data_IF_926933098543
#
_entry.id   IF_926933098543
#
_cell.length_a   1.000
_cell.length_b   1.000
_cell.length_c   1.000
_cell.angle_alpha   90.00
_cell.angle_beta   90.00
_cell.angle_gamma   90.00
#
_symmetry.space_group_name_H-M   'P 1'
#
loop_
_entity.id
_entity.type
_entity.pdbx_description
1 polymer ?
#
# COMPACT_ATOMS: atom_id res chain seq x y z
N UNK A 1 -38.68 -25.55 -59.04
CA UNK A 1 -39.93 -25.08 -58.28
C UNK A 1 -39.40 -25.95 -56.84
N UNK A 2 -38.90 -25.15 -55.95
CA UNK A 2 -39.54 -25.67 -54.78
C UNK A 2 -38.82 -24.06 -53.33
N UNK A 3 -39.58 -23.02 -53.43
CA UNK A 3 -38.97 -21.83 -52.37
C UNK A 3 -39.16 -22.49 -50.91
N UNK A 4 -38.08 -22.39 -50.48
CA UNK A 4 -37.83 -22.43 -48.89
C UNK A 4 -37.62 -20.97 -48.35
N UNK A 5 -38.67 -20.79 -47.82
CA UNK A 5 -39.28 -19.33 -47.00
C UNK A 5 -38.40 -20.00 -45.83
N UNK A 6 -37.49 -18.76 -45.34
CA UNK A 6 -36.45 -18.80 -43.85
C UNK A 6 -37.10 -18.19 -43.42
N UNK A 7 -37.66 -18.54 -41.86
CA UNK A 7 -38.18 -18.30 -40.74
C UNK A 7 -38.03 -17.03 -39.76
N UNK A 8 -38.78 -16.33 -39.46
CA UNK A 8 -38.21 -14.70 -38.94
C UNK A 8 -37.79 -14.95 -37.55
N UNK A 9 -37.52 -16.19 -37.13
CA UNK A 9 -37.15 -16.04 -35.91
C UNK A 9 -35.64 -15.99 -34.93
N UNK A 10 -34.68 -15.60 -36.64
CA UNK A 10 -33.42 -15.83 -36.21
C UNK A 10 -32.57 -14.48 -35.65
N UNK A 11 -33.46 -13.14 -36.14
CA UNK A 11 -33.34 -11.58 -35.83
C UNK A 11 -33.04 -11.13 -34.40
N UNK A 12 -33.72 -12.14 -32.99
CA UNK A 12 -33.56 -11.79 -31.88
C UNK A 12 -32.33 -12.17 -30.71
N UNK A 13 -31.11 -12.30 -31.43
CA UNK A 13 -29.99 -12.74 -30.56
C UNK A 13 -29.05 -12.17 -30.63
N UNK A 14 -28.82 -10.45 -31.19
CA UNK A 14 -28.06 -9.64 -31.28
C UNK A 14 -27.96 -8.97 -29.60
N UNK A 15 -28.04 -9.44 -28.80
CA UNK A 15 -27.81 -9.12 -27.51
C UNK A 15 -26.85 -8.30 -27.97
N UNK A 16 -26.64 -6.61 -27.47
CA UNK A 16 -25.68 -5.69 -26.87
C UNK A 16 -24.61 -5.86 -25.89
N UNK A 17 -24.15 -6.67 -26.29
CA UNK A 17 -22.38 -6.52 -25.35
C UNK A 17 -21.96 -5.17 -25.24
N UNK A 18 -22.06 -4.71 -25.95
CA UNK A 18 -21.57 -2.56 -25.57
C UNK A 18 -22.34 -2.33 -24.10
N UNK A 19 -23.74 -2.91 -24.47
CA UNK A 19 -24.31 -2.44 -22.96
C UNK A 19 -23.75 -3.24 -21.60
N UNK A 20 -23.37 -3.90 -21.49
CA UNK A 20 -23.01 -4.63 -20.43
C UNK A 20 -21.49 -4.32 -19.59
N UNK A 21 -20.85 -3.84 -20.49
CA UNK A 21 -19.62 -2.76 -20.03
C UNK A 21 -19.70 -1.47 -19.49
N UNK A 22 -20.88 -0.94 -19.23
CA UNK A 22 -21.61 0.26 -18.70
C UNK A 22 -21.80 0.56 -17.24
N UNK A 23 -21.87 -0.72 -16.88
CA UNK A 23 -22.64 -0.22 -15.24
C UNK A 23 -21.19 -1.53 -14.11
N UNK A 24 -20.40 -1.16 -14.22
CA UNK A 24 -19.08 -1.26 -13.25
C UNK A 24 -19.24 0.18 -12.37
N UNK A 25 -20.22 0.66 -11.30
CA UNK A 25 -20.36 1.53 -10.79
C UNK A 25 -18.23 0.50 -10.19
N UNK A 26 -17.57 2.21 -10.10
CA UNK A 26 -16.28 1.78 -9.72
C UNK A 26 -16.27 1.16 -8.23
N UNK A 27 -16.18 0.02 -7.95
CA UNK A 27 -16.14 -0.70 -6.58
C UNK A 27 -15.02 0.13 -5.30
N UNK A 28 -15.73 0.97 -4.44
CA UNK A 28 -14.85 1.49 -3.49
C UNK A 28 -13.71 0.48 -2.97
N UNK A 29 -12.62 0.92 -3.20
CA UNK A 29 -11.72 0.12 -2.87
C UNK A 29 -11.39 0.34 -1.16
N UNK A 30 -11.48 -0.63 -0.79
CA UNK A 30 -10.66 -0.34 1.14
C UNK A 30 -9.62 -1.26 1.36
N UNK A 31 -8.59 0.20 1.60
CA UNK A 31 -7.36 -0.02 2.08
C UNK A 31 -7.36 -0.74 3.59
N UNK A 32 -6.49 -1.20 4.29
CA UNK A 32 -5.96 -1.46 5.44
C UNK A 32 -4.32 -0.75 5.40
N UNK A 33 -4.10 0.15 5.93
CA UNK A 33 -2.85 0.65 6.55
C UNK A 33 -2.44 0.43 7.45
N UNK A 34 -0.83 -0.49 7.58
CA UNK A 34 -0.29 -1.66 8.79
C UNK A 34 0.88 -0.43 8.82
N UNK A 35 1.04 -0.15 10.03
CA UNK A 35 1.84 0.36 11.17
C UNK A 35 2.68 0.43 12.34
N UNK A 36 4.22 0.87 12.81
CA UNK A 36 4.80 0.63 13.86
C UNK A 36 4.74 1.57 14.91
N UNK A 37 4.80 2.64 14.39
CA UNK A 37 5.33 4.30 14.79
C UNK A 37 4.50 5.40 14.65
N UNK A 38 5.02 6.60 13.82
CA UNK A 38 4.60 7.41 14.12
C UNK A 38 2.84 8.23 13.10
N UNK A 39 3.11 7.22 12.10
CA UNK A 39 2.12 7.21 11.46
C UNK A 39 1.93 8.37 10.47
N UNK A 40 2.95 9.54 10.33
CA UNK A 40 3.76 10.32 9.08
C UNK A 40 2.79 10.16 7.79
N UNK A 41 3.11 8.97 7.55
CA UNK A 41 2.06 8.51 6.04
C UNK A 41 1.20 7.89 5.95
N UNK A 42 0.55 7.27 7.17
CA UNK A 42 -0.51 6.86 7.34
C UNK A 42 -1.65 8.19 7.28
N UNK A 43 -1.29 8.85 8.35
CA UNK A 43 -1.83 10.47 8.24
C UNK A 43 -2.31 11.10 6.94
N UNK A 44 -1.10 11.11 6.07
CA UNK A 44 -1.22 12.02 5.20
C UNK A 44 -2.08 10.90 3.96
N UNK A 45 -2.15 9.54 4.02
CA UNK A 45 -2.55 8.75 3.09
C UNK A 45 -3.74 8.32 3.51
N UNK A 46 -4.37 8.66 4.61
CA UNK A 46 -6.03 8.93 4.77
C UNK A 46 -6.35 10.28 4.36
N UNK A 47 -5.41 11.60 4.32
CA UNK A 47 -6.08 12.70 4.01
C UNK A 47 -6.08 12.47 2.58
N UNK A 48 -5.33 12.20 1.71
CA UNK A 48 -5.13 11.93 0.16
C UNK A 48 -6.77 11.06 0.13
N UNK A 49 -7.41 10.27 0.99
CA UNK A 49 -7.99 9.05 -0.01
C UNK A 49 -9.37 10.23 0.87
N UNK A 50 -9.67 10.95 1.79
CA UNK A 50 -10.68 11.67 2.52
C UNK A 50 -12.14 11.52 1.53
N UNK A 51 -12.11 12.40 0.63
CA UNK A 51 -12.68 12.66 -0.67
C UNK A 51 -12.79 12.05 -1.80
N UNK A 52 -11.90 10.66 -1.73
CA UNK A 52 -11.87 10.13 -2.46
C UNK A 52 -13.26 9.16 -3.03
N UNK A 53 -13.47 8.73 -4.59
CA UNK A 53 -14.57 7.98 -4.79
C UNK A 53 -14.15 7.12 -5.14
N UNK A 54 -13.09 6.12 -5.20
CA UNK A 54 -12.22 4.98 -5.62
C UNK A 54 -11.84 4.23 -4.77
N UNK A 55 -10.72 5.18 -3.38
CA UNK A 55 -10.68 3.88 -2.31
C UNK A 55 -10.72 4.72 -1.09
N UNK A 56 -11.08 4.16 -0.14
CA UNK A 56 -11.17 4.34 1.33
C UNK A 56 -9.89 3.60 2.11
N UNK A 57 -9.14 4.95 2.93
CA UNK A 57 -8.70 4.18 4.48
C UNK A 57 -9.84 3.50 4.94
N UNK A 58 -9.78 2.25 5.37
CA UNK A 58 -10.82 1.17 6.15
C UNK A 58 -10.37 0.77 7.48
N UNK A 59 -9.14 0.76 7.89
CA UNK A 59 -8.56 0.23 8.99
C UNK A 59 -6.95 0.50 8.77
N UNK A 60 -6.96 1.06 10.44
CA UNK A 60 -5.33 1.22 10.42
C UNK A 60 -5.15 0.32 11.38
N UNK A 61 -4.18 -0.73 11.21
CA UNK A 61 -3.57 -1.69 12.25
C UNK A 61 -2.33 -1.77 12.68
N UNK A 62 -2.04 -1.59 13.86
CA UNK A 62 -0.84 -1.56 14.73
C UNK A 62 -0.57 -2.72 15.25
N UNK A 63 0.73 -3.10 15.04
CA UNK A 63 1.70 -4.27 15.98
C UNK A 63 1.78 -3.73 17.22
N UNK A 64 1.88 -2.25 17.74
CA UNK A 64 2.00 -1.87 19.08
C UNK A 64 0.88 -1.16 19.52
N UNK A 65 0.52 -1.24 20.84
CA UNK A 65 -0.29 -0.59 21.01
C UNK A 65 -0.33 0.89 21.77
N UNK A 66 0.96 1.13 21.53
CA UNK A 66 1.50 2.66 21.54
C UNK A 66 1.52 3.72 20.21
N UNK A 67 1.84 2.92 19.30
CA UNK A 67 1.71 3.60 18.03
C UNK A 67 0.79 4.87 18.02
N UNK A 68 1.67 6.15 17.89
CA UNK A 68 0.90 7.70 17.16
C UNK A 68 -0.10 7.58 16.65
N UNK A 69 0.20 6.75 15.36
CA UNK A 69 -0.29 6.14 14.10
C UNK A 69 -1.95 6.22 14.38
N UNK A 70 -2.07 5.30 15.68
CA UNK A 70 -3.53 4.83 16.24
C UNK A 70 -4.28 6.46 16.39
N UNK A 71 -3.52 7.16 17.13
CA UNK A 71 -4.17 8.40 17.49
C UNK A 71 -4.17 9.27 16.39
N UNK A 72 -3.66 9.16 15.26
CA UNK A 72 -3.51 9.86 13.83
C UNK A 72 -4.84 9.31 13.39
N UNK A 73 -5.20 8.19 13.39
CA UNK A 73 -6.24 7.36 12.51
C UNK A 73 -7.42 7.78 12.92
N UNK A 74 -7.62 7.56 14.60
CA UNK A 74 -8.92 8.11 15.21
C UNK A 74 -9.20 9.62 15.36
N UNK A 75 -8.03 10.61 15.43
CA UNK A 75 -8.81 11.88 14.83
C UNK A 75 -9.26 11.93 13.50
N UNK A 76 -8.74 11.14 12.33
CA UNK A 76 -9.51 11.28 11.14
C UNK A 76 -10.96 10.22 11.21
N UNK A 77 -11.69 9.57 12.80
CA UNK A 77 -12.70 8.74 12.37
C UNK A 77 -12.31 7.70 11.39
N UNK A 78 -11.32 7.31 11.47
CA UNK A 78 -10.93 5.75 11.19
C UNK A 78 -10.78 5.01 12.19
N UNK A 79 -11.09 3.32 11.63
CA UNK A 79 -11.57 2.56 12.41
C UNK A 79 -9.19 2.30 12.86
N UNK A 80 -9.45 1.43 14.24
CA UNK A 80 -7.99 1.22 14.15
C UNK A 80 -8.39 -0.66 15.34
N UNK A 81 -7.32 -0.84 15.12
CA UNK A 81 -7.22 -2.02 15.54
C UNK A 81 -5.47 -2.46 15.79
N UNK A 82 -5.00 -3.31 17.10
CA UNK A 82 -3.84 -3.45 17.95
C UNK A 82 -3.39 -4.85 17.49
N UNK A 83 -2.78 -5.29 16.63
CA UNK A 83 -2.78 -6.61 16.01
C UNK A 83 -1.09 -7.06 16.59
N UNK A 84 -0.97 -7.66 17.41
CA UNK A 84 0.56 -8.01 17.97
C UNK A 84 0.82 -8.85 17.30
N UNK A 85 2.15 -9.25 17.43
CA UNK A 85 3.17 -10.32 16.80
C UNK A 85 2.40 -11.23 16.57
N UNK A 86 1.98 -11.97 17.95
CA UNK A 86 1.27 -13.43 18.51
C UNK A 86 -0.09 -13.54 17.79
N UNK A 87 -1.10 -12.20 18.11
CA UNK A 87 -2.12 -12.38 16.88
C UNK A 87 -1.80 -12.37 15.47
N UNK A 88 -0.80 -11.68 14.63
CA UNK A 88 -0.49 -12.01 13.31
C UNK A 88 -0.04 -13.20 13.11
N UNK A 89 0.20 -14.59 14.09
CA UNK A 89 0.46 -16.05 13.85
C UNK A 89 -0.82 -16.71 13.75
N UNK A 90 -1.71 -15.88 14.46
CA UNK A 90 -3.10 -16.97 13.76
C UNK A 90 -3.88 -16.07 12.75
N UNK A 91 -3.69 -17.33 11.32
CA UNK A 91 -4.14 -16.70 9.93
C UNK A 91 -5.71 -16.59 9.90
N UNK A 92 -6.26 -17.49 10.56
CA UNK A 92 -7.44 -17.34 10.88
C UNK A 92 -8.33 -16.29 10.83
N UNK A 93 -7.87 -15.65 12.22
CA UNK A 93 -8.13 -14.48 12.87
C UNK A 93 -7.83 -13.03 12.00
N UNK A 94 -6.80 -13.12 11.79
CA UNK A 94 -6.17 -12.29 10.81
C UNK A 94 -6.96 -11.81 9.44
N UNK A 95 -7.43 -13.29 8.87
CA UNK A 95 -7.98 -12.83 7.37
C UNK A 95 -9.25 -12.40 8.09
N UNK A 96 -10.11 -13.23 9.63
CA UNK A 96 -11.55 -12.79 9.24
C UNK A 96 -11.39 -10.97 9.93
N UNK A 97 -10.29 -10.98 10.94
CA UNK A 97 -10.44 -9.40 10.86
C UNK A 97 -10.56 -8.20 9.47
N UNK A 98 -9.39 -8.55 8.50
CA UNK A 98 -9.22 -7.89 7.16
C UNK A 98 -10.77 -8.19 6.80
N UNK A 99 -11.38 -9.39 6.36
CA UNK A 99 -12.46 -9.64 6.24
C UNK A 99 -13.88 -8.48 6.48
N UNK A 100 -13.86 -8.34 7.95
CA UNK A 100 -14.83 -7.69 8.63
C UNK A 100 -14.76 -6.58 8.10
N UNK A 101 -13.40 -5.99 7.58
CA UNK A 101 -13.67 -4.48 6.98
C UNK A 101 -13.66 -4.36 5.77
N UNK A 102 -14.00 -5.76 5.31
CA UNK A 102 -13.79 -5.77 3.36
C UNK A 102 -12.60 -5.02 3.00
N UNK A 103 -11.69 -5.31 3.09
CA UNK A 103 -10.30 -4.72 2.89
C UNK A 103 -9.56 -5.14 1.45
N UNK A 104 -9.58 -4.63 0.72
CA UNK A 104 -8.96 -5.37 -0.61
C UNK A 104 -7.60 -4.65 -0.87
N UNK A 105 -6.96 -3.88 -0.32
CA UNK A 105 -5.82 -3.72 -0.46
C UNK A 105 -4.65 -3.45 0.91
N UNK A 106 -3.74 -3.46 1.05
CA UNK A 106 -2.72 -3.23 2.41
C UNK A 106 -1.59 -2.37 1.78
N UNK A 107 -1.04 -1.28 2.56
CA UNK A 107 -0.35 -0.90 2.70
C UNK A 107 0.59 -0.57 3.80
N UNK A 108 2.00 -0.87 3.82
CA UNK A 108 2.43 -0.95 4.81
C UNK A 108 3.09 0.36 4.89
N UNK A 109 3.32 0.87 5.74
CA UNK A 109 3.89 2.62 6.31
C UNK A 109 4.31 2.58 7.39
N UNK A 110 5.73 2.21 7.61
CA UNK A 110 6.54 1.93 8.90
C UNK A 110 5.58 1.30 9.61
N UNK A 111 5.91 -0.32 8.74
CA UNK A 111 5.44 -1.58 9.62
C UNK A 111 6.79 -2.49 9.64
N UNK A 112 6.90 -2.79 10.79
CA UNK A 112 8.18 -3.49 11.06
C UNK A 112 8.40 -5.00 11.60
N UNK A 113 6.97 -5.11 11.24
CA UNK A 113 7.25 -6.73 11.42
C UNK A 113 7.36 -6.93 9.80
N UNK A 114 7.81 -8.84 9.48
CA UNK A 114 7.62 -9.22 8.82
C UNK A 114 6.02 -9.79 8.14
N UNK A 115 5.67 -9.57 6.89
CA UNK A 115 4.61 -9.50 6.95
C UNK A 115 4.53 -11.42 6.49
N UNK A 116 3.30 -11.83 7.15
CA UNK A 116 3.31 -13.66 7.15
C UNK A 116 2.84 -14.27 5.77
N UNK A 117 3.52 -15.64 5.52
CA UNK A 117 3.39 -15.71 4.13
C UNK A 117 1.75 -16.07 3.79
N UNK A 118 1.13 -16.09 4.32
CA UNK A 118 -0.11 -16.90 4.32
C UNK A 118 -1.04 -15.22 3.80
N UNK A 119 -0.70 -13.80 4.38
CA UNK A 119 -1.14 -12.82 3.96
C UNK A 119 -0.47 -12.36 2.37
N UNK A 120 0.69 -13.02 2.55
CA UNK A 120 0.78 -12.60 0.50
C UNK A 120 0.51 -13.41 -0.42
N UNK A 121 -0.36 -14.86 0.24
CA UNK A 121 -1.00 -15.37 -0.80
C UNK A 121 -2.62 -15.06 -0.57
N UNK A 122 -3.00 -14.32 0.36
CA UNK A 122 -4.35 -14.30 0.37
C UNK A 122 -4.28 -12.73 -0.30
N UNK A 123 -3.64 -12.05 -0.17
CA UNK A 123 -3.66 -10.65 -1.10
C UNK A 123 -2.44 -10.73 -1.83
N UNK A 124 -2.37 -11.63 -3.14
CA UNK A 124 -1.62 -11.34 -3.94
C UNK A 124 -1.83 -10.09 -5.26
N UNK A 125 -0.16 -9.42 -4.98
CA UNK A 125 0.04 -8.02 -5.69
C UNK A 125 -0.75 -7.12 -4.92
N UNK A 126 -1.16 -7.14 -3.78
CA UNK A 126 -2.49 -6.32 -2.90
C UNK A 126 -1.99 -5.47 -1.73
N UNK A 127 -0.47 -6.14 -1.63
CA UNK A 127 0.23 -5.70 -0.54
C UNK A 127 1.14 -4.65 -1.15
N UNK A 128 1.60 -3.51 -0.57
CA UNK A 128 3.09 -2.58 -1.06
C UNK A 128 3.59 -2.05 0.31
N UNK A 129 4.44 -2.01 0.53
CA UNK A 129 5.40 -0.97 1.08
C UNK A 129 6.20 -0.16 0.75
N UNK A 130 6.80 1.15 1.20
CA UNK A 130 7.44 2.11 1.33
C UNK A 130 8.96 2.05 1.82
N UNK A 131 9.87 1.88 1.19
CA UNK A 131 11.19 1.82 1.85
C UNK A 131 11.55 3.05 1.80
N UNK A 132 12.50 3.18 2.81
CA UNK A 132 13.15 4.96 2.73
C UNK A 132 14.65 4.71 2.09
N UNK A 133 15.09 3.88 1.52
CA UNK A 133 16.24 3.88 -0.07
C UNK A 133 16.23 3.93 -0.92
N UNK A 134 17.01 3.52 -1.93
CA UNK A 134 16.88 3.00 -3.42
C UNK A 134 17.32 1.72 -3.39
N UNK A 135 15.93 0.75 -3.22
CA UNK A 135 16.43 -0.62 -3.33
C UNK A 135 17.30 -1.20 -4.35
N UNK A 136 18.34 -1.91 -4.33
CA UNK A 136 18.32 -3.06 -3.40
C UNK A 136 19.31 -2.20 -2.26
N UNK A 137 19.76 -1.23 -2.52
CA UNK A 137 20.96 -0.87 -1.61
C UNK A 137 20.14 -0.23 -0.24
N UNK A 138 20.81 -0.74 0.86
CA UNK A 138 20.08 -0.46 1.82
C UNK A 138 18.63 -0.81 2.47
N UNK A 139 18.82 -1.79 2.01
CA UNK A 139 17.53 -3.12 2.40
C UNK A 139 17.73 -4.02 3.33
N UNK A 140 16.55 -4.56 3.74
CA UNK A 140 16.49 -6.06 4.14
C UNK A 140 16.70 -6.13 5.59
N UNK A 141 16.63 -6.87 6.43
CA UNK A 141 16.22 -7.43 7.90
C UNK A 141 17.39 -6.14 8.78
N UNK A 142 16.20 -5.59 9.33
CA UNK A 142 17.23 -4.47 9.95
C UNK A 142 17.19 -3.23 9.49
N UNK A 143 16.82 -2.80 8.24
CA UNK A 143 16.92 -1.61 7.81
C UNK A 143 15.65 -1.02 7.82
N UNK A 144 15.58 -0.25 8.66
CA UNK A 144 14.14 0.48 9.02
C UNK A 144 14.17 1.69 9.63
N UNK A 145 13.64 3.06 9.20
CA UNK A 145 13.65 4.19 9.71
C UNK A 145 15.08 4.81 9.42
N UNK A 146 15.31 5.47 10.92
CA UNK A 146 16.80 6.16 11.21
C UNK A 146 17.86 5.24 10.62
N UNK A 147 17.98 4.18 10.68
CA UNK A 147 18.98 3.17 10.37
C UNK A 147 19.43 3.01 9.19
N UNK A 148 18.71 3.56 8.35
CA UNK A 148 18.63 3.88 7.12
C UNK A 148 19.39 4.75 6.66
N UNK A 149 18.80 6.16 7.10
CA UNK A 149 20.03 7.16 6.79
C UNK A 149 20.89 7.17 7.31
N UNK A 150 21.27 6.88 8.47
CA UNK A 150 22.74 6.57 9.04
C UNK A 150 23.28 5.85 8.06
N UNK A 151 22.87 4.69 7.69
CA UNK A 151 23.62 3.72 6.37
C UNK A 151 23.77 4.62 5.66
N UNK A 152 23.30 5.01 5.28
CA UNK A 152 23.22 6.06 3.86
C UNK A 152 24.31 7.13 3.75
N UNK A 153 24.15 7.92 5.04
CA UNK A 153 25.93 8.86 5.74
C UNK A 153 26.53 8.43 5.71
N UNK A 154 26.81 7.08 6.56
CA UNK A 154 28.07 6.22 6.79
C UNK A 154 28.46 5.33 5.09
N UNK A 155 28.01 5.40 4.69
CA UNK A 155 28.43 4.84 3.24
C UNK A 155 29.11 6.01 2.07
N UNK A 156 28.77 6.99 2.58
CA UNK A 156 28.95 8.28 1.87
C UNK A 156 28.49 7.99 0.63
N UNK A 157 26.71 7.90 0.50
CA UNK A 157 26.30 8.15 -0.79
C UNK A 157 26.13 9.22 -1.03
N UNK A 158 25.86 9.43 -2.31
CA UNK A 158 25.93 10.77 -3.22
C UNK A 158 24.31 11.35 -3.51
N UNK A 159 23.37 9.91 -3.56
CA UNK A 159 22.03 10.14 -3.87
C UNK A 159 21.35 9.20 -2.60
N UNK A 160 20.21 9.21 -2.44
CA UNK A 160 19.17 8.69 -1.88
C UNK A 160 17.80 8.71 -2.56
N UNK A 161 16.81 8.02 -1.50
CA UNK A 161 15.62 8.07 -2.46
C UNK A 161 14.71 7.36 -1.26
N UNK A 162 13.62 7.15 -1.79
CA UNK A 162 12.16 6.08 -1.43
C UNK A 162 12.09 5.24 -2.45
N UNK A 163 11.86 3.81 -1.94
CA UNK A 163 11.33 3.01 -2.73
C UNK A 163 10.16 2.15 -2.50
N UNK A 164 8.86 2.13 -3.57
CA UNK A 164 7.58 2.05 -3.08
C UNK A 164 7.44 0.62 -4.19
N UNK A 165 7.22 -0.94 -3.71
CA UNK A 165 7.24 -2.38 -4.04
C UNK A 165 6.11 -3.00 -3.91
N UNK A 166 5.61 -3.85 -4.58
CA UNK A 166 4.93 -5.29 -3.84
C UNK A 166 5.72 -6.08 -2.83
N UNK A 167 5.29 -6.27 -1.81
CA UNK A 167 5.23 -7.50 -0.85
C UNK A 167 5.54 -8.66 -1.07
N UNK A 168 6.92 -9.59 -1.34
CA UNK A 168 6.95 -10.87 -1.29
C UNK A 168 7.48 -11.34 0.14
N UNK A 169 7.56 -12.80 -0.02
CA UNK A 169 8.22 -13.62 0.90
C UNK A 169 9.68 -13.34 1.81
N UNK A 170 10.67 -11.80 0.84
CA UNK A 170 11.42 -11.02 1.62
C UNK A 170 11.47 -10.22 1.66
N UNK A 171 12.32 -9.63 2.88
CA UNK A 171 11.95 -8.03 2.92
C UNK A 171 12.73 -7.47 2.12
N UNK A 172 11.93 -6.01 1.58
CA UNK A 172 12.33 -5.67 0.92
C UNK A 172 12.87 -5.64 -0.57
N UNK A 173 12.72 -7.23 -1.07
CA UNK A 173 12.81 -7.55 -2.46
C UNK A 173 11.65 -7.77 -3.27
N UNK A 174 10.74 -7.06 -3.11
CA UNK A 174 9.52 -7.42 -4.26
C UNK A 174 9.65 -6.45 -4.82
N UNK A 175 8.37 -6.98 -5.89
CA UNK A 175 8.75 -5.97 -7.44
C UNK A 175 8.78 -4.29 -7.47
N UNK A 176 9.66 -3.48 -7.80
CA UNK A 176 9.50 -2.22 -7.47
C UNK A 176 8.51 -1.59 -8.51
N UNK A 177 7.91 -0.87 -7.80
CA UNK A 177 6.71 -0.24 -8.61
C UNK A 177 6.93 1.23 -8.90
N UNK A 178 8.18 1.75 -7.91
CA UNK A 178 8.24 3.31 -8.33
C UNK A 178 9.55 3.59 -7.04
N UNK A 179 10.34 4.79 -7.63
CA UNK A 179 11.26 5.00 -7.40
C UNK A 179 11.84 6.78 -7.14
N UNK A 180 11.87 7.64 -6.18
CA UNK A 180 12.20 9.11 -6.49
C UNK A 180 13.76 9.31 -5.60
N UNK A 181 14.55 9.76 -6.33
CA UNK A 181 15.38 10.37 -5.71
C UNK A 181 15.54 11.73 -4.90
N UNK A 182 16.76 11.80 -4.56
CA UNK A 182 16.95 12.77 -3.77
C UNK A 182 18.88 13.39 -3.76
N UNK A 183 19.61 14.28 -3.81
CA UNK A 183 21.17 14.10 -3.60
C UNK A 183 21.26 14.24 -2.42
N UNK A 184 22.09 13.68 -1.59
CA UNK A 184 22.84 13.74 -0.36
C UNK A 184 24.00 14.90 -0.51
N UNK A 185 24.29 15.58 0.03
CA UNK A 185 24.74 16.82 0.08
C UNK A 185 26.73 16.43 1.19
N UNK A 186 27.41 16.56 0.77
CA UNK A 186 28.18 16.85 2.38
C UNK A 186 27.91 16.53 3.25
N UNK A 187 27.06 18.17 3.41
CA UNK A 187 27.18 18.80 4.68
C UNK A 187 25.77 18.46 5.16
N UNK A 188 24.93 17.50 4.34
CA UNK A 188 23.68 16.78 5.27
C UNK A 188 24.60 15.66 6.44
N UNK A 189 23.55 16.21 7.66
CA UNK A 189 23.25 15.40 8.99
C UNK A 189 22.16 13.93 8.61
N UNK A 190 22.06 12.77 9.30
CA UNK A 190 21.28 12.11 9.43
C UNK A 190 19.79 12.76 9.47
N UNK A 191 19.67 13.89 10.16
CA UNK A 191 18.69 14.42 10.08
C UNK A 191 17.95 15.21 8.91
N UNK A 192 18.91 15.46 8.14
CA UNK A 192 18.59 16.54 7.05
C UNK A 192 18.07 15.58 5.65
N UNK A 193 19.05 14.43 6.31
CA UNK A 193 18.48 13.04 4.81
C UNK A 193 17.16 12.45 5.05
N UNK A 194 16.91 12.66 6.71
CA UNK A 194 15.52 12.02 6.95
C UNK A 194 14.08 12.84 6.65
N UNK A 195 14.54 14.12 6.66
CA UNK A 195 13.50 15.22 6.20
C UNK A 195 13.42 15.04 4.81
N UNK A 196 14.37 15.02 4.17
CA UNK A 196 14.41 15.00 2.28
C UNK A 196 13.43 14.03 1.89
N UNK A 197 13.97 12.97 2.78
CA UNK A 197 13.06 11.50 2.25
C UNK A 197 11.35 11.21 2.96
N UNK A 198 11.38 12.02 4.36
CA UNK A 198 9.81 12.31 4.91
C UNK A 198 9.10 13.06 3.26
N UNK A 199 10.00 14.22 2.89
CA UNK A 199 9.42 14.98 1.94
C UNK A 199 9.13 14.25 0.80
N UNK A 200 9.61 13.39 0.43
CA UNK A 200 9.85 12.52 -1.03
C UNK A 200 8.16 11.17 -0.64
N UNK A 201 8.34 10.79 0.22
CA UNK A 201 7.25 9.83 1.07
C UNK A 201 6.15 10.48 1.05
N UNK A 202 5.75 11.72 1.11
CA UNK A 202 4.65 12.62 1.46
C UNK A 202 4.19 12.83 0.01
N UNK A 203 4.88 13.30 -0.65
CA UNK A 203 4.70 13.38 -1.91
C UNK A 203 4.14 12.32 -2.74
N UNK A 204 4.79 11.22 -2.68
CA UNK A 204 4.68 10.44 -4.06
C UNK A 204 4.00 9.09 -3.42
N UNK A 205 3.76 9.15 -2.08
CA UNK A 205 3.08 7.60 -1.80
C UNK A 205 1.76 7.26 -2.06
N UNK A 206 1.45 8.58 -1.60
CA UNK A 206 -0.49 8.71 -1.79
C UNK A 206 -0.67 8.59 -3.50
N UNK A 207 0.04 8.68 -3.99
CA UNK A 207 0.30 8.89 -5.77
C UNK A 207 -0.32 8.11 -6.22
N UNK A 208 1.15 7.23 -5.92
CA UNK A 208 1.49 5.63 -6.40
C UNK A 208 0.00 4.95 -6.04
N UNK A 209 -0.06 4.99 -4.67
CA UNK A 209 -1.32 4.29 -3.83
C UNK A 209 -2.30 4.37 -5.00
N UNK A 210 -2.88 5.60 -5.33
CA UNK A 210 -4.29 5.59 -6.23
C UNK A 210 -3.74 5.43 -7.58
N UNK A 211 -2.80 5.32 -8.33
CA UNK A 211 -2.56 4.87 -9.88
C UNK A 211 -2.66 3.58 -9.49
N UNK A 212 -1.79 3.14 -8.29
CA UNK A 212 -2.30 1.63 -8.55
C UNK A 212 -3.63 0.81 -8.88
N UNK A 213 -4.52 1.68 -7.78
CA UNK A 213 -6.03 1.44 -7.32
C UNK A 213 -6.77 1.84 -8.89
N UNK A 214 -6.15 2.47 -9.84
CA UNK A 214 -6.54 2.66 -11.23
C UNK A 214 -6.00 2.23 -12.81
N UNK A 215 -5.56 0.76 -12.35
CA UNK A 215 -5.40 -0.08 -13.16
C UNK A 215 -6.30 -1.15 -12.74
#
# INVERSE_FOLDING_TARGET
MNSTAFSPLEKRLNTDHSKLSRLKRPFMTNIAIFVSGSGTNCENIIRYFQDSKRARVSLVVSNKIDAYALVRAHNHGVPTEVWTKDRFSDAAATIELLSSYKIDFIVLAGFLLKVPDYLIVAYPQKIINIHPALLPLHGGKGMYGHHVHEAVKRDGDTETGITIHYVNEEFDAGKIIFQARVPVLPTDDVAAIEAKIHTLEQRHFPEVIDSILSE
#
